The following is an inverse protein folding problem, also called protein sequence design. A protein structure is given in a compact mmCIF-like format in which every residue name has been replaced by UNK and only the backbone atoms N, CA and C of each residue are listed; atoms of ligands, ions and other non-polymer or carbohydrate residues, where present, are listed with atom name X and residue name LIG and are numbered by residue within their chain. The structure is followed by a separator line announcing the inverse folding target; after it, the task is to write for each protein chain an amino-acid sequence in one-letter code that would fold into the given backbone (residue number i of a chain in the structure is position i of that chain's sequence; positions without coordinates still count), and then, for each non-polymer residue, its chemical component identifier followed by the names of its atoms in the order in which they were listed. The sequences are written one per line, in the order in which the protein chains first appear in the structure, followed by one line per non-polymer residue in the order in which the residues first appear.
data_IF_222896990102
#
_entry.id   IF_222896990102
#
_cell.length_a   1.000
_cell.length_b   1.000
_cell.length_c   1.000
_cell.angle_alpha   90.00
_cell.angle_beta   90.00
_cell.angle_gamma   90.00
#
_symmetry.space_group_name_H-M   'P 1'
#
loop_
_entity.id
_entity.type
_entity.pdbx_description
1 polymer ?
#
# COMPACT_ATOMS: atom_id res chain seq x y z
N UNK A 1 33.20 -51.32 34.30
CA UNK A 1 31.45 -51.87 33.99
C UNK A 1 31.07 -50.10 33.28
N UNK A 2 31.80 -49.62 32.29
CA UNK A 2 31.30 -47.81 32.21
C UNK A 2 30.95 -47.32 30.63
N UNK A 3 30.31 -49.02 30.12
CA UNK A 3 29.92 -48.58 28.62
C UNK A 3 28.51 -48.25 28.61
N UNK A 4 27.51 -48.11 29.49
CA UNK A 4 26.38 -47.38 29.81
C UNK A 4 26.25 -45.89 30.01
N UNK A 5 27.28 -45.30 30.83
CA UNK A 5 27.16 -44.15 31.14
C UNK A 5 27.86 -42.85 29.79
N UNK A 6 28.39 -43.47 28.69
CA UNK A 6 29.11 -42.52 27.54
C UNK A 6 28.18 -42.60 26.72
N UNK A 7 27.25 -44.17 26.22
CA UNK A 7 26.40 -44.01 25.52
C UNK A 7 25.03 -43.23 25.22
N UNK A 8 24.48 -42.76 26.72
CA UNK A 8 23.52 -41.84 27.36
C UNK A 8 24.29 -40.64 26.92
N UNK A 9 25.26 -40.24 27.56
CA UNK A 9 25.64 -38.65 27.08
C UNK A 9 25.89 -38.10 26.00
N UNK A 10 26.37 -39.36 24.62
CA UNK A 10 26.17 -39.05 23.50
C UNK A 10 24.88 -38.67 23.16
N UNK A 11 23.90 -39.85 23.30
CA UNK A 11 22.31 -39.50 22.75
C UNK A 11 21.74 -38.19 23.35
N UNK A 12 22.01 -38.02 24.27
CA UNK A 12 21.53 -36.31 24.88
C UNK A 12 21.94 -35.36 24.37
N UNK A 13 23.69 -35.51 23.97
CA UNK A 13 23.77 -34.25 22.97
C UNK A 13 23.29 -34.09 21.61
N UNK A 14 22.93 -35.48 21.06
CA UNK A 14 22.43 -35.58 19.72
C UNK A 14 20.93 -35.62 19.87
N UNK A 15 20.04 -35.56 20.70
CA UNK A 15 18.91 -34.83 20.80
C UNK A 15 18.67 -33.28 20.96
N UNK A 16 19.68 -32.93 21.91
CA UNK A 16 19.85 -31.19 22.13
C UNK A 16 20.56 -31.06 20.47
N UNK A 17 21.35 -31.15 19.90
CA UNK A 17 21.56 -30.62 18.59
C UNK A 17 20.12 -30.77 17.39
N UNK A 18 19.64 -31.93 17.92
CA UNK A 18 18.04 -32.06 17.20
C UNK A 18 17.21 -30.91 17.29
N UNK A 19 16.65 -30.41 18.68
CA UNK A 19 16.30 -29.63 19.20
C UNK A 19 16.36 -28.39 18.43
N UNK A 20 17.50 -27.58 18.26
CA UNK A 20 18.24 -26.55 18.38
C UNK A 20 17.98 -26.51 16.61
N UNK A 21 18.16 -27.25 15.58
CA UNK A 21 17.69 -27.55 14.36
C UNK A 21 16.33 -27.38 14.10
N UNK A 22 15.74 -28.08 14.59
CA UNK A 22 14.34 -28.13 14.34
C UNK A 22 13.70 -26.45 14.89
N UNK A 23 14.24 -26.02 15.76
CA UNK A 23 13.60 -24.36 15.80
C UNK A 23 14.29 -23.54 14.99
N UNK A 24 14.68 -23.43 14.20
CA UNK A 24 15.33 -23.05 13.14
C UNK A 24 14.64 -22.64 11.84
N UNK A 25 14.05 -23.70 11.56
CA UNK A 25 12.87 -24.14 10.46
C UNK A 25 11.26 -23.35 10.13
N UNK A 26 11.38 -22.93 11.40
CA UNK A 26 10.05 -22.06 11.82
C UNK A 26 10.10 -20.70 11.35
N UNK A 27 10.93 -19.97 10.55
CA UNK A 27 10.66 -19.14 9.62
C UNK A 27 9.13 -19.14 8.65
N UNK A 28 8.42 -18.39 9.08
CA UNK A 28 6.91 -18.82 8.55
C UNK A 28 6.87 -18.15 7.15
N UNK A 29 7.07 -18.93 5.57
CA UNK A 29 6.34 -18.39 4.57
C UNK A 29 5.51 -17.91 5.03
N UNK A 30 5.65 -16.52 4.72
CA UNK A 30 4.75 -15.56 4.50
C UNK A 30 3.84 -15.80 3.10
N UNK A 31 3.78 -16.17 2.84
CA UNK A 31 3.00 -16.12 1.33
C UNK A 31 2.01 -14.83 1.43
N UNK A 32 2.87 -13.86 1.02
CA UNK A 32 1.94 -12.44 0.27
C UNK A 32 0.61 -12.85 -0.57
N UNK A 33 -0.42 -13.51 0.28
CA UNK A 33 -1.53 -13.35 -0.82
C UNK A 33 -1.72 -12.45 -0.97
N UNK A 34 -1.99 -12.43 -2.40
CA UNK A 34 -2.09 -11.07 -3.22
C UNK A 34 -3.54 -10.51 -3.05
N UNK A 35 -3.37 -9.28 -2.69
CA UNK A 35 -4.40 -8.26 -2.49
C UNK A 35 -5.79 -8.67 -2.88
N UNK A 36 -6.66 -9.10 -2.67
CA UNK A 36 -7.79 -9.04 -3.17
C UNK A 36 -8.37 -7.62 -4.19
N UNK A 37 -9.21 -7.65 -5.22
CA UNK A 37 -9.58 -6.35 -5.58
C UNK A 37 -10.91 -6.13 -4.78
N UNK A 38 -11.18 -4.89 -4.59
CA UNK A 38 -12.61 -4.09 -4.07
C UNK A 38 -12.52 -4.49 -2.73
N UNK A 39 -11.63 -4.80 -1.76
CA UNK A 39 -11.50 -5.21 -0.50
C UNK A 39 -11.55 -3.96 -0.01
N UNK A 40 -12.81 -4.03 1.24
CA UNK A 40 -12.98 -2.93 2.00
C UNK A 40 -11.99 -3.02 3.22
N UNK A 41 -11.58 -4.41 3.89
CA UNK A 41 -10.67 -4.62 4.87
C UNK A 41 -9.47 -3.66 4.62
N UNK A 42 -8.69 -4.00 3.58
CA UNK A 42 -7.93 -2.93 3.18
C UNK A 42 -8.21 -1.55 3.12
N UNK A 43 -8.83 -1.37 3.07
CA UNK A 43 -9.48 0.55 3.35
C UNK A 43 -9.67 0.56 4.79
N UNK A 44 -9.93 -0.11 5.44
CA UNK A 44 -10.13 -0.11 7.33
C UNK A 44 -8.61 -0.20 7.48
N UNK A 45 -7.59 -1.06 7.15
CA UNK A 45 -6.18 -1.01 7.45
C UNK A 45 -5.41 0.63 7.43
N UNK A 46 -5.84 0.94 5.87
CA UNK A 46 -5.47 2.12 5.69
C UNK A 46 -5.94 3.53 6.59
N UNK A 47 -6.84 3.37 6.90
CA UNK A 47 -8.04 4.30 7.49
C UNK A 47 -7.21 4.64 8.87
N UNK A 48 -7.50 3.17 10.05
CA UNK A 48 -6.32 2.82 10.90
C UNK A 48 -5.26 3.23 11.44
N UNK A 49 -4.60 3.27 9.89
CA UNK A 49 -3.33 3.26 10.18
C UNK A 49 -2.58 4.73 9.13
N UNK A 50 -3.37 5.72 9.15
CA UNK A 50 -2.97 6.71 7.76
C UNK A 50 -1.59 7.57 8.06
N UNK A 51 -1.81 7.52 9.11
CA UNK A 51 -0.40 8.22 10.05
C UNK A 51 1.05 7.53 10.20
N UNK A 52 0.95 6.87 9.83
CA UNK A 52 1.92 5.04 10.28
C UNK A 52 2.23 4.36 9.04
N UNK A 53 1.02 4.73 7.88
CA UNK A 53 1.19 3.77 6.47
C UNK A 53 3.16 3.19 6.28
N UNK A 54 3.30 2.26 5.79
CA UNK A 54 4.42 1.53 5.42
C UNK A 54 4.01 1.59 4.06
N UNK A 55 5.56 1.07 3.36
CA UNK A 55 5.04 0.56 1.65
C UNK A 55 4.33 -0.73 1.83
N UNK A 56 4.19 -1.64 2.20
CA UNK A 56 3.36 -2.91 1.79
C UNK A 56 2.23 -2.33 2.40
N UNK A 57 1.47 -1.79 3.20
CA UNK A 57 0.35 -1.22 2.87
C UNK A 57 -0.37 -0.75 2.26
N UNK A 58 0.46 0.88 1.65
CA UNK A 58 0.37 1.29 0.36
C UNK A 58 -0.22 0.77 -0.37
N UNK A 59 0.72 -0.35 -0.86
CA UNK A 59 0.77 -1.34 -2.54
C UNK A 59 -0.24 -1.73 -1.96
N UNK A 60 -0.63 -2.82 -0.82
CA UNK A 60 -1.92 -3.30 -0.67
C UNK A 60 -2.72 -2.70 -1.45
N UNK A 61 -3.17 -1.57 -0.51
CA UNK A 61 -4.22 -0.43 -0.96
C UNK A 61 -4.30 -0.19 -2.08
N UNK A 62 -2.91 0.08 -2.91
CA UNK A 62 -3.07 0.53 -4.36
C UNK A 62 -3.69 -0.67 -5.31
N UNK A 63 -3.03 -1.65 -4.91
CA UNK A 63 -3.77 -3.20 -5.32
C UNK A 63 -5.17 -3.06 -5.83
N UNK A 64 -5.92 -2.74 -4.29
CA UNK A 64 -7.16 -3.19 -4.65
C UNK A 64 -8.28 -2.82 -5.72
N UNK A 65 -7.67 -1.59 -6.25
CA UNK A 65 -7.90 -0.63 -7.36
C UNK A 65 -8.26 -1.46 -8.73
N UNK A 66 -9.73 -1.43 -9.13
CA UNK A 66 -10.15 -2.36 -10.18
C UNK A 66 -11.58 -1.54 -11.01
N UNK A 67 -11.66 -1.64 -12.09
CA UNK A 67 -12.65 -1.45 -13.00
C UNK A 67 -14.17 -2.26 -12.46
N UNK A 68 -13.66 -3.52 -12.15
CA UNK A 68 -14.96 -4.49 -11.37
C UNK A 68 -15.34 -3.45 -10.21
N UNK A 69 -14.64 -3.10 -9.91
CA UNK A 69 -15.02 -2.19 -7.85
C UNK A 69 -16.43 -1.06 -8.70
N UNK A 70 -16.37 -0.47 -9.79
CA UNK A 70 -17.36 0.59 -10.20
C UNK A 70 -18.40 0.76 -9.55
N UNK A 71 -18.68 -0.78 -9.68
CA UNK A 71 -20.58 -0.90 -9.05
C UNK A 71 -20.84 -1.19 -7.78
N UNK A 72 -19.49 -1.13 -6.93
CA UNK A 72 -19.17 -1.17 -5.36
C UNK A 72 -19.37 0.62 -4.83
N UNK A 73 -20.30 0.62 -4.59
CA UNK A 73 -20.47 2.67 -4.77
C UNK A 73 -19.94 2.60 -3.42
N UNK A 74 -20.04 1.61 -2.25
CA UNK A 74 -19.47 1.85 -0.80
C UNK A 74 -17.87 2.18 -1.05
N UNK A 75 -17.30 1.15 -1.15
CA UNK A 75 -15.73 1.07 -1.88
C UNK A 75 -15.29 1.91 -2.64
N UNK A 76 -16.32 2.22 -3.70
CA UNK A 76 -16.13 3.49 -4.96
C UNK A 76 -15.20 5.07 -3.83
N UNK A 77 -16.66 5.05 -2.92
CA UNK A 77 -16.51 6.18 -2.56
C UNK A 77 -15.39 5.91 -1.62
N UNK A 78 -15.45 5.58 -0.56
CA UNK A 78 -14.53 5.59 0.52
C UNK A 78 -13.01 5.13 -0.16
N UNK A 79 -12.96 4.44 -0.90
CA UNK A 79 -11.47 4.04 -1.45
C UNK A 79 -10.60 5.40 -2.53
N UNK A 80 -11.71 6.42 -3.09
CA UNK A 80 -11.72 7.42 -3.34
C UNK A 80 -10.71 8.61 -2.08
N UNK A 81 -11.55 8.71 -1.09
CA UNK A 81 -11.38 9.93 0.05
C UNK A 81 -10.10 9.14 0.67
N UNK A 82 -10.04 7.68 0.33
CA UNK A 82 -8.83 7.30 1.26
C UNK A 82 -7.22 7.59 0.24
N UNK A 83 -7.65 7.57 -1.17
CA UNK A 83 -6.62 7.68 -1.82
C UNK A 83 -6.64 9.30 -2.05
N UNK A 84 -7.01 10.20 -1.52
CA UNK A 84 -6.90 11.60 -1.46
C UNK A 84 -6.02 11.58 0.03
N UNK A 85 -6.64 11.31 0.95
CA UNK A 85 -5.91 11.00 2.35
C UNK A 85 -4.41 10.48 2.29
N UNK A 86 -4.20 9.39 1.39
CA UNK A 86 -3.07 8.80 1.68
C UNK A 86 -1.84 9.40 0.90
N UNK A 87 -2.79 10.23 -0.23
CA UNK A 87 -1.76 11.24 -1.00
C UNK A 87 -1.20 12.73 -0.21
N UNK A 88 -2.28 13.00 0.59
CA UNK A 88 -1.91 14.29 1.42
C UNK A 88 -1.17 14.15 2.40
N UNK A 89 -1.52 12.78 3.38
CA UNK A 89 -0.21 12.92 4.17
C UNK A 89 0.74 11.89 4.00
N UNK A 90 0.40 11.43 3.22
CA UNK A 90 2.38 10.11 2.71
C UNK A 90 2.34 10.52 1.22
N UNK A 91 2.17 11.57 0.40
CA UNK A 91 2.74 11.66 -0.94
C UNK A 91 3.65 11.15 -1.85
N UNK A 92 5.44 11.38 -0.89
CA UNK A 92 6.48 10.61 -1.29
C UNK A 92 6.23 8.71 -1.15
N UNK A 93 5.68 8.92 -0.18
CA UNK A 93 5.81 7.07 0.07
C UNK A 93 4.79 6.24 -1.37
N UNK A 94 3.68 7.17 -1.40
CA UNK A 94 2.40 6.86 -2.37
C UNK A 94 3.11 6.80 -3.75
N UNK A 95 3.94 8.00 -3.74
CA UNK A 95 4.30 8.15 -5.60
C UNK A 95 5.51 7.04 -5.69
N UNK A 96 6.45 6.66 -4.75
CA UNK A 96 7.23 5.51 -4.80
C UNK A 96 6.56 3.89 -4.88
N UNK A 97 5.69 3.99 -4.07
CA UNK A 97 4.65 2.73 -4.09
C UNK A 97 4.32 2.38 -5.58
N UNK A 98 3.49 3.69 -6.18
CA UNK A 98 3.12 3.70 -7.84
C UNK A 98 3.90 3.05 -8.73
N UNK A 99 5.22 3.45 -8.29
CA UNK A 99 6.31 3.05 -9.37
C UNK A 99 7.12 1.74 -9.18
N UNK A 100 6.02 1.10 -8.66
CA UNK A 100 6.71 -0.98 -8.15
C UNK A 100 6.32 -1.42 -9.18
N UNK A 101 6.16 -2.53 -9.62
CA UNK A 101 6.08 -3.16 -10.82
C UNK A 101 4.68 -4.21 -10.29
N UNK A 102 4.96 -4.17 -8.22
CA UNK A 102 4.12 -4.84 -8.55
C UNK A 102 2.32 -4.13 -8.51
N UNK A 103 2.55 -2.74 -9.08
CA UNK A 103 1.30 -1.54 -9.50
C UNK A 103 0.91 -1.73 -10.73
N UNK A 104 -0.07 -2.80 -11.48
CA UNK A 104 -0.27 -2.81 -12.95
C UNK A 104 -1.68 -2.55 -13.29
N UNK A 105 -2.03 -1.46 -12.09
CA UNK A 105 -3.89 -0.79 -12.41
C UNK A 105 -3.61 0.77 -12.16
N UNK A 106 -2.34 1.07 -12.52
CA UNK A 106 -2.03 2.42 -12.56
C UNK A 106 -3.45 3.57 -13.11
N UNK A 107 -3.72 2.98 -14.08
CA UNK A 107 -5.05 3.39 -14.56
C UNK A 107 -6.35 3.96 -13.73
N UNK A 108 -6.92 2.40 -13.13
CA UNK A 108 -7.98 2.83 -12.35
C UNK A 108 -7.64 3.78 -11.20
N UNK A 109 -6.58 3.50 -10.50
CA UNK A 109 -6.04 4.14 -9.58
C UNK A 109 -6.80 6.07 -9.92
N UNK A 110 -5.59 6.48 -11.23
CA UNK A 110 -5.59 7.62 -11.69
C UNK A 110 -7.15 7.95 -12.08
N UNK A 111 -8.11 7.14 -12.62
CA UNK A 111 -9.49 7.44 -12.94
C UNK A 111 -10.35 7.55 -11.62
N UNK A 112 -9.86 6.56 -10.36
CA UNK A 112 -10.44 6.90 -9.08
C UNK A 112 -9.92 8.40 -8.74
N UNK A 113 -8.71 8.65 -8.87
CA UNK A 113 -8.70 9.82 -8.18
C UNK A 113 -8.70 11.42 -9.16
N UNK A 114 -9.64 11.20 -10.22
CA UNK A 114 -10.41 11.89 -11.44
C UNK A 114 -11.87 12.44 -10.63
N UNK A 115 -12.16 11.50 -9.74
CA UNK A 115 -13.54 11.62 -9.12
C UNK A 115 -13.42 12.63 -8.20
N UNK A 116 -13.82 13.89 -8.39
CA UNK A 116 -13.43 15.14 -6.91
C UNK A 116 -14.14 14.76 -5.79
N UNK A 117 -13.60 14.97 -4.86
CA UNK A 117 -14.15 15.06 -3.33
C UNK A 117 -14.60 16.86 -2.89
N UNK A 118 -15.82 17.03 -2.95
CA UNK A 118 -16.35 18.08 -1.95
C UNK A 118 -15.98 18.43 -0.92
N UNK A 119 -15.74 19.82 -0.92
CA UNK A 119 -14.79 21.02 0.26
C UNK A 119 -13.56 20.68 0.22
N UNK A 120 -12.98 19.67 -1.11
CA UNK A 120 -11.81 19.29 -0.71
C UNK A 120 -10.63 20.87 -1.19
N UNK A 121 -9.17 20.87 -0.43
CA UNK A 121 -8.03 21.91 -0.79
C UNK A 121 -7.06 21.01 -1.94
N UNK A 122 -7.81 21.39 -3.05
CA UNK A 122 -6.58 20.86 -4.29
C UNK A 122 -5.31 21.54 -4.30
N UNK A 123 -5.46 23.00 -3.98
CA UNK A 123 -4.25 23.89 -4.20
C UNK A 123 -3.00 23.35 -3.17
N UNK A 124 -3.62 23.11 -1.80
CA UNK A 124 -2.49 22.51 -1.16
C UNK A 124 -2.34 20.96 -1.22
N UNK A 125 -2.89 19.95 -1.58
CA UNK A 125 -2.64 18.67 -2.62
C UNK A 125 -1.55 18.51 -3.98
N UNK A 126 -2.13 19.77 -4.63
CA UNK A 126 -0.98 20.59 -5.92
C UNK A 126 0.22 20.79 -6.00
N UNK A 127 -0.02 21.29 -4.89
CA UNK A 127 1.62 22.17 -4.02
C UNK A 127 2.66 21.23 -3.22
N UNK A 128 1.94 19.95 -2.87
CA UNK A 128 2.62 18.74 -2.33
C UNK A 128 2.80 18.19 -3.50
N UNK A 129 2.33 17.41 -4.47
CA UNK A 129 2.34 16.88 -5.70
C UNK A 129 3.45 17.42 -6.26
N UNK A 130 3.57 18.50 -6.59
CA UNK A 130 4.79 19.18 -6.94
C UNK A 130 6.08 19.99 -6.48
N UNK A 131 6.01 19.48 -5.36
CA UNK A 131 7.60 19.33 -4.78
C UNK A 131 8.05 18.04 -4.77
N UNK A 132 7.29 16.80 -5.01
CA UNK A 132 8.26 15.95 -5.11
C UNK A 132 8.97 15.27 -6.01
N UNK A 133 10.32 14.67 -5.78
CA UNK A 133 11.39 14.33 -6.89
C UNK A 133 10.99 12.61 -7.05
N UNK A 134 10.18 12.76 -7.96
CA UNK A 134 10.00 11.28 -8.54
C UNK A 134 9.64 11.22 -9.86
N UNK A 135 9.12 9.86 -10.71
CA UNK A 135 8.94 10.06 -12.15
C UNK A 135 8.05 11.12 -12.52
N UNK A 136 8.53 11.73 -13.15
CA UNK A 136 8.14 12.82 -14.18
C UNK A 136 6.66 12.68 -14.72
N UNK A 137 6.75 11.65 -15.00
CA UNK A 137 5.56 11.27 -15.85
C UNK A 137 4.58 10.76 -14.94
N UNK A 138 4.75 9.79 -13.98
CA UNK A 138 3.35 10.09 -13.02
C UNK A 138 3.04 10.75 -12.10
N UNK A 139 3.92 12.12 -11.76
CA UNK A 139 3.36 13.27 -10.70
C UNK A 139 2.99 14.00 -12.04
N UNK A 140 3.18 14.07 -13.05
CA UNK A 140 2.33 15.45 -14.16
C UNK A 140 0.99 14.69 -14.32
N UNK A 141 1.22 13.70 -14.12
CA UNK A 141 -0.51 12.86 -14.60
C UNK A 141 -1.36 13.30 -13.62
N UNK A 142 -0.52 13.27 -12.13
CA UNK A 142 -1.52 13.49 -10.83
C UNK A 142 -1.76 15.02 -10.88
N UNK A 143 -0.68 16.19 -11.17
CA UNK A 143 -0.84 17.22 -11.77
C UNK A 143 -1.88 17.94 -12.63
N UNK A 144 -1.83 17.13 -13.68
CA UNK A 144 -2.75 17.39 -14.63
C UNK A 144 -4.36 16.80 -14.44
N UNK A 145 -4.51 15.94 -13.56
CA UNK A 145 -5.78 15.69 -12.99
C UNK A 145 -6.62 16.66 -12.26
N UNK A 146 -5.25 17.04 -11.12
CA UNK A 146 -5.50 18.25 -10.31
C UNK A 146 -6.26 19.49 -11.28
N UNK A 147 -5.67 19.56 -12.10
CA UNK A 147 -5.65 20.98 -12.81
C UNK A 147 -7.26 20.59 -13.95
N UNK A 148 -7.81 19.59 -14.01
CA UNK A 148 -8.88 18.93 -14.45
C UNK A 148 -9.44 19.24 -13.94
N UNK A 149 -9.61 18.56 -12.83
CA UNK A 149 -10.78 18.86 -11.37
C UNK A 149 -10.69 20.45 -11.49
N UNK A 150 -10.17 21.37 -10.88
CA UNK A 150 -9.87 22.52 -11.03
C UNK A 150 -11.12 23.17 -11.91
N UNK A 151 -11.11 23.23 -13.05
CA UNK A 151 -11.66 23.91 -14.71
C UNK A 151 -12.94 23.06 -14.29
N UNK A 152 -13.45 21.94 -13.81
CA UNK A 152 -14.77 21.88 -13.62
C UNK A 152 -15.49 21.88 -12.61
N UNK A 153 -14.85 22.42 -11.75
CA UNK A 153 -15.23 22.91 -10.11
C UNK A 153 -15.18 24.23 -10.29
N UNK A 154 -15.05 24.86 -11.10
CA UNK A 154 -14.95 26.08 -11.58
C UNK A 154 -14.09 27.35 -10.69
N UNK A 155 -12.83 26.46 -10.20
CA UNK A 155 -11.79 26.91 -9.85
C UNK A 155 -10.30 27.40 -10.47
N UNK A 156 -9.50 28.12 -9.74
CA UNK A 156 -8.04 27.99 -10.62
C UNK A 156 -7.05 27.08 -9.41
N UNK A 157 -6.19 26.41 -10.21
CA UNK A 157 -5.09 26.62 -8.97
C UNK A 157 -3.91 27.01 -9.76
N UNK A 158 -2.80 27.47 -8.70
CA UNK A 158 -1.68 28.64 -8.54
C UNK A 158 -0.90 27.62 -9.07
N UNK A 159 -0.01 27.48 -10.58
CA UNK A 159 0.71 26.59 -11.35
C UNK A 159 2.23 26.77 -10.75
#
# INVERSE_FOLDING_TARGET
MDTNTSEIKTMRKIIKISIILLTFMNVSNVAFAKSEKCNIDKLLVIHDNIDSLSFQMVEDFLYTFDEACKNNVEYSQWSNELLYKVIDKRTKLYFKVLQSENITNDSCILKSFRAPLLDYNYQKLYDKIKGIKTSESARNSYLNALSEIAKEESFELVR
#
